data_IF_182618230815
#
_entry.id   IF_182618230815
#
_cell.length_a   1.000
_cell.length_b   1.000
_cell.length_c   1.000
_cell.angle_alpha   90.00
_cell.angle_beta   90.00
_cell.angle_gamma   90.00
#
_symmetry.space_group_name_H-M   'P 1'
#
loop_
_entity.id
_entity.type
_entity.pdbx_description
1 polymer ?
#
# COMPACT_ATOMS: atom_id res chain seq x y z
N UNK A 1 -21.59 -56.82 -49.59
CA UNK A 1 -20.28 -56.47 -49.30
C UNK A 1 -19.24 -55.81 -48.64
N UNK A 2 -18.31 -55.82 -48.14
CA UNK A 2 -17.07 -55.54 -47.29
C UNK A 2 -16.36 -54.26 -47.57
N UNK A 3 -16.43 -53.09 -47.00
CA UNK A 3 -15.30 -51.89 -47.30
C UNK A 3 -14.62 -52.01 -45.97
N UNK A 4 -13.07 -52.49 -46.35
CA UNK A 4 -12.18 -51.97 -45.75
C UNK A 4 -11.99 -50.86 -45.09
N UNK A 5 -11.42 -50.41 -43.78
CA UNK A 5 -10.44 -49.41 -43.30
C UNK A 5 -9.17 -49.53 -42.98
N UNK A 6 -8.44 -48.72 -43.67
CA UNK A 6 -6.58 -48.90 -43.84
C UNK A 6 -6.55 -48.24 -42.48
N UNK A 7 -6.34 -48.79 -40.88
CA UNK A 7 -5.06 -48.53 -40.01
C UNK A 7 -3.94 -47.54 -40.19
N UNK A 8 -4.16 -46.23 -39.91
CA UNK A 8 -3.05 -45.30 -39.82
C UNK A 8 -2.35 -45.59 -38.67
N UNK A 9 -1.34 -45.92 -38.94
CA UNK A 9 -0.60 -46.39 -37.69
C UNK A 9 0.55 -44.80 -37.81
N UNK A 10 0.18 -44.01 -36.46
CA UNK A 10 1.14 -43.43 -35.90
C UNK A 10 2.79 -43.76 -35.35
N UNK A 11 3.56 -43.24 -36.23
CA UNK A 11 5.24 -43.75 -35.30
C UNK A 11 5.16 -42.09 -34.87
N UNK A 12 6.13 -42.63 -33.61
CA UNK A 12 6.43 -41.66 -32.83
C UNK A 12 7.61 -41.11 -32.94
N UNK A 13 8.29 -40.39 -34.35
CA UNK A 13 9.47 -39.99 -34.58
C UNK A 13 9.71 -39.43 -33.05
N UNK A 14 10.85 -39.64 -32.32
CA UNK A 14 12.02 -39.46 -31.24
C UNK A 14 12.16 -38.15 -31.65
N UNK A 15 12.16 -36.86 -31.91
CA UNK A 15 12.48 -35.66 -31.89
C UNK A 15 13.83 -35.34 -30.84
N UNK A 16 14.92 -35.72 -31.41
CA UNK A 16 16.21 -35.34 -30.98
C UNK A 16 16.55 -34.11 -30.72
N UNK A 17 16.51 -33.54 -29.15
CA UNK A 17 16.38 -32.34 -29.24
C UNK A 17 18.13 -31.64 -29.69
N UNK A 18 18.70 -31.49 -30.73
CA UNK A 18 19.58 -30.37 -30.86
C UNK A 18 19.89 -29.53 -30.11
N UNK A 19 20.93 -29.57 -29.30
CA UNK A 19 21.35 -28.18 -28.54
C UNK A 19 22.18 -27.11 -29.58
N UNK A 20 21.59 -26.36 -30.10
CA UNK A 20 22.16 -25.25 -30.65
C UNK A 20 23.28 -24.47 -29.69
N UNK A 21 24.32 -24.91 -30.14
CA UNK A 21 25.71 -23.75 -29.57
C UNK A 21 25.45 -22.54 -30.15
N UNK A 22 25.29 -21.07 -28.86
CA UNK A 22 25.23 -19.87 -29.77
C UNK A 22 26.99 -19.76 -30.20
N UNK A 23 27.21 -20.07 -31.57
CA UNK A 23 28.19 -19.05 -31.94
C UNK A 23 27.69 -17.36 -32.10
N UNK A 24 28.79 -17.10 -31.48
CA UNK A 24 29.21 -15.55 -31.86
C UNK A 24 28.17 -14.22 -31.25
N UNK A 25 28.02 -14.17 -30.40
CA UNK A 25 27.43 -13.43 -29.63
C UNK A 25 28.40 -12.03 -29.50
N UNK A 26 28.83 -11.39 -30.72
CA UNK A 26 29.53 -9.91 -30.22
C UNK A 26 29.12 -8.98 -31.58
N UNK A 27 27.53 -8.90 -31.70
CA UNK A 27 27.50 -7.91 -32.15
C UNK A 27 25.63 -7.27 -32.29
N UNK A 28 25.16 -7.72 -31.12
CA UNK A 28 23.72 -7.56 -31.05
C UNK A 28 23.66 -6.80 -29.67
N UNK A 29 23.30 -5.06 -30.39
CA UNK A 29 23.17 -4.02 -29.10
C UNK A 29 22.07 -4.49 -28.07
N UNK A 30 22.05 -3.57 -27.33
CA UNK A 30 21.61 -3.40 -25.91
C UNK A 30 19.66 -4.00 -25.72
N UNK A 31 19.63 -4.21 -27.22
CA UNK A 31 17.95 -5.27 -27.19
C UNK A 31 18.11 -6.51 -26.23
N UNK A 32 18.96 -7.40 -26.69
CA UNK A 32 18.83 -9.00 -25.92
C UNK A 32 18.73 -8.68 -23.75
N UNK A 33 19.53 -7.45 -23.50
CA UNK A 33 19.25 -7.32 -22.48
C UNK A 33 18.07 -7.07 -21.85
N UNK A 34 17.23 -6.42 -22.75
CA UNK A 34 15.41 -6.33 -22.45
C UNK A 34 15.05 -7.97 -22.45
N UNK A 35 15.35 -8.54 -24.13
CA UNK A 35 14.20 -9.65 -24.09
C UNK A 35 15.13 -10.72 -22.76
N UNK A 36 15.82 -10.53 -22.18
CA UNK A 36 16.38 -11.82 -21.17
C UNK A 36 15.64 -11.18 -19.91
N UNK A 37 15.53 -9.99 -19.41
CA UNK A 37 14.79 -9.13 -18.59
C UNK A 37 13.46 -9.71 -18.51
N UNK A 38 12.94 -9.61 -19.59
CA UNK A 38 11.29 -10.45 -19.93
C UNK A 38 11.39 -11.73 -20.07
N UNK A 39 12.10 -12.19 -19.96
CA UNK A 39 11.91 -13.42 -19.50
C UNK A 39 12.26 -14.35 -18.23
N UNK A 40 12.67 -13.84 -17.18
CA UNK A 40 12.32 -14.08 -16.01
C UNK A 40 11.31 -13.24 -15.52
N UNK A 41 10.15 -12.64 -16.24
CA UNK A 41 9.18 -12.38 -15.46
C UNK A 41 7.85 -13.80 -15.61
N UNK A 42 8.23 -14.66 -16.63
CA UNK A 42 7.44 -15.43 -16.64
C UNK A 42 7.97 -16.44 -15.88
N UNK A 43 8.58 -16.53 -14.30
CA UNK A 43 8.47 -17.06 -13.54
C UNK A 43 6.84 -17.57 -12.63
N UNK A 44 6.13 -18.00 -12.33
CA UNK A 44 4.79 -17.61 -11.90
C UNK A 44 5.11 -18.52 -10.68
N UNK A 45 6.01 -18.31 -9.99
CA UNK A 45 6.07 -18.51 -8.12
C UNK A 45 5.89 -16.95 -7.91
N UNK A 46 5.40 -16.48 -6.97
CA UNK A 46 4.88 -15.43 -6.13
C UNK A 46 6.23 -15.53 -5.50
N UNK A 47 7.36 -14.09 -5.76
CA UNK A 47 8.61 -14.52 -5.22
C UNK A 47 8.02 -13.21 -3.87
N UNK A 48 8.62 -13.88 -2.54
CA UNK A 48 8.88 -13.62 -1.14
C UNK A 48 10.24 -12.91 -0.97
N UNK A 49 9.80 -11.50 -0.74
CA UNK A 49 11.02 -10.56 -0.47
C UNK A 49 11.20 -10.37 1.02
N UNK A 50 12.60 -10.71 0.73
CA UNK A 50 13.40 -10.79 1.68
C UNK A 50 13.20 -8.81 2.13
N UNK A 51 13.76 -9.38 4.22
CA UNK A 51 13.46 -7.44 4.69
C UNK A 51 14.39 -6.97 4.73
N UNK A 52 15.59 -7.42 4.09
CA UNK A 52 16.66 -6.60 3.67
C UNK A 52 16.46 -6.27 2.16
N UNK A 53 15.79 -6.87 1.46
CA UNK A 53 15.83 -6.12 -0.04
C UNK A 53 14.55 -5.27 0.22
N UNK A 54 13.99 -4.46 1.23
CA UNK A 54 12.57 -3.76 0.70
C UNK A 54 12.95 -2.41 0.70
N UNK A 55 13.22 -1.52 -0.36
CA UNK A 55 13.43 -0.63 -0.57
C UNK A 55 12.40 0.07 0.02
N UNK A 56 12.09 1.47 0.74
CA UNK A 56 11.12 2.24 1.63
C UNK A 56 10.83 3.32 1.04
N UNK A 57 9.88 4.02 0.67
CA UNK A 57 10.19 5.28 0.39
C UNK A 57 9.06 6.46 1.05
N UNK A 58 9.70 7.36 0.88
CA UNK A 58 8.71 8.43 1.79
C UNK A 58 7.97 9.60 0.89
N UNK A 59 6.89 9.42 1.49
CA UNK A 59 5.24 10.48 0.68
C UNK A 59 4.88 10.63 1.38
N UNK A 60 4.77 12.24 0.85
CA UNK A 60 3.64 13.45 1.45
C UNK A 60 2.70 13.52 1.14
N UNK A 61 1.45 13.77 1.88
CA UNK A 61 -0.01 14.25 1.38
C UNK A 61 -0.39 15.18 2.24
N UNK A 62 -0.70 16.11 1.61
CA UNK A 62 -1.82 16.96 2.19
C UNK A 62 -3.19 17.13 2.25
N UNK A 63 -3.64 17.09 3.47
CA UNK A 63 -4.99 16.96 4.12
C UNK A 63 -5.93 17.78 4.01
N UNK A 64 -5.71 18.62 3.69
CA UNK A 64 -6.38 20.13 3.90
C UNK A 64 -7.99 19.96 2.86
N UNK A 65 -9.33 19.55 3.40
CA UNK A 65 -10.50 19.57 2.88
C UNK A 65 -10.08 17.98 2.13
N UNK A 66 -10.40 17.27 2.92
CA UNK A 66 -10.03 15.47 2.72
C UNK A 66 -11.00 14.90 3.77
N UNK A 67 -11.44 14.24 2.68
CA UNK A 67 -12.01 12.95 3.71
C UNK A 67 -11.55 12.03 4.64
N UNK A 68 -11.70 11.80 5.58
CA UNK A 68 -10.60 11.54 6.75
C UNK A 68 -11.16 9.48 6.28
N UNK A 69 -11.92 9.01 6.15
CA UNK A 69 -12.03 7.38 6.15
C UNK A 69 -11.40 7.24 4.83
N UNK A 70 -11.35 8.00 4.09
CA UNK A 70 -11.01 7.82 1.98
C UNK A 70 -9.28 8.06 2.51
N UNK A 71 -8.84 8.83 3.18
CA UNK A 71 -7.30 9.23 3.60
C UNK A 71 -6.60 8.08 3.86
N UNK A 72 -7.62 7.54 5.44
CA UNK A 72 -7.14 6.53 6.49
C UNK A 72 -6.90 5.27 5.73
N UNK A 73 -8.28 4.85 4.50
CA UNK A 73 -7.60 3.94 3.96
C UNK A 73 -6.07 3.71 3.25
N UNK A 74 -6.42 4.54 2.13
CA UNK A 74 -5.34 4.93 1.12
C UNK A 74 -4.04 4.52 2.41
N UNK A 75 -3.30 5.65 3.19
CA UNK A 75 -2.35 5.10 4.33
C UNK A 75 -2.28 4.51 4.69
N UNK A 76 -3.57 3.34 5.39
CA UNK A 76 -3.42 1.98 5.73
C UNK A 76 -2.56 0.98 4.42
N UNK A 77 -2.95 1.18 3.66
CA UNK A 77 -2.64 0.87 2.24
C UNK A 77 -1.47 0.83 1.99
N UNK A 78 -1.12 1.77 2.03
CA UNK A 78 0.49 2.58 1.62
C UNK A 78 1.39 1.88 2.67
N UNK A 79 1.19 2.05 4.16
CA UNK A 79 1.67 1.26 5.08
C UNK A 79 1.88 -0.05 5.60
N UNK A 80 1.24 -0.69 4.73
CA UNK A 80 0.89 -1.80 4.83
C UNK A 80 1.56 -2.42 3.70
N UNK A 81 1.94 -1.84 2.27
CA UNK A 81 2.73 -1.88 1.24
C UNK A 81 1.98 -2.50 -0.09
N UNK A 82 0.70 -2.96 0.37
CA UNK A 82 -0.63 -3.38 -0.48
C UNK A 82 -0.47 -3.00 -2.01
N UNK A 83 0.37 -1.78 -2.37
CA UNK A 83 0.13 -1.26 -3.72
C UNK A 83 1.39 -2.31 -4.30
N UNK A 84 2.65 -2.51 -3.41
CA UNK A 84 3.17 -3.48 -4.17
C UNK A 84 3.57 -4.73 -4.87
N UNK A 85 3.69 -5.10 -5.85
CA UNK A 85 3.40 -6.39 -6.72
C UNK A 85 3.77 -7.44 -5.55
N UNK A 86 4.94 -6.98 -4.99
CA UNK A 86 5.53 -7.90 -3.73
C UNK A 86 5.10 -8.23 -3.01
N UNK A 87 3.89 -7.87 -2.53
CA UNK A 87 3.05 -7.58 -1.14
C UNK A 87 3.36 -9.24 -0.55
N UNK A 88 3.74 -8.97 0.58
CA UNK A 88 4.07 -10.74 1.49
C UNK A 88 3.65 -9.83 3.09
N UNK A 89 2.23 -10.77 3.39
CA UNK A 89 2.05 -10.58 4.65
C UNK A 89 2.85 -10.09 6.06
N UNK A 90 3.85 -10.67 6.23
CA UNK A 90 4.76 -11.48 7.03
C UNK A 90 5.71 -10.45 7.37
N UNK A 91 6.09 -9.41 6.12
CA UNK A 91 7.24 -9.05 5.89
C UNK A 91 6.79 -7.17 5.94
N UNK A 92 7.66 -6.37 6.75
CA UNK A 92 7.49 -4.78 6.76
C UNK A 92 7.63 -4.24 5.66
N UNK A 93 6.72 -4.23 4.43
CA UNK A 93 6.95 -3.67 3.15
C UNK A 93 6.52 -2.10 2.77
N UNK A 94 5.91 -1.27 3.86
CA UNK A 94 5.05 -0.12 3.63
C UNK A 94 6.20 0.74 3.63
N UNK A 95 5.34 2.28 2.69
CA UNK A 95 6.06 3.51 2.85
C UNK A 95 6.14 4.18 4.01
N UNK A 96 6.91 4.98 4.25
CA UNK A 96 6.87 6.54 5.21
C UNK A 96 5.88 7.15 4.86
N UNK A 97 4.92 7.92 5.08
CA UNK A 97 4.03 8.49 5.31
C UNK A 97 3.98 9.88 6.04
N UNK A 98 3.86 10.96 5.11
CA UNK A 98 4.15 12.24 5.94
C UNK A 98 2.69 12.64 5.62
N UNK A 99 1.50 13.35 6.94
CA UNK A 99 0.70 14.30 6.51
C UNK A 99 0.71 15.20 6.69
N UNK A 100 0.43 16.90 6.19
CA UNK A 100 0.18 17.61 6.72
C UNK A 100 -1.58 18.26 6.61
N UNK A 101 -1.38 19.49 7.72
CA UNK A 101 -2.94 20.17 7.26
C UNK A 101 -4.15 19.05 8.00
N UNK A 102 -3.63 18.16 9.22
CA UNK A 102 -4.66 17.10 9.85
C UNK A 102 -5.66 17.99 10.27
N UNK A 103 -5.68 19.19 10.82
CA UNK A 103 -6.14 20.05 11.24
C UNK A 103 -7.70 20.10 10.78
N UNK A 104 -7.43 20.29 9.20
CA UNK A 104 -8.41 20.29 8.23
C UNK A 104 -9.12 19.46 7.68
N UNK A 105 -9.04 18.13 8.36
CA UNK A 105 -9.97 17.04 7.53
C UNK A 105 -11.29 17.00 7.89
N UNK A 106 -11.79 16.56 6.95
CA UNK A 106 -13.27 16.34 6.81
C UNK A 106 -14.06 15.17 7.08
N UNK A 107 -15.19 15.50 8.12
CA UNK A 107 -16.02 13.97 7.93
C UNK A 107 -16.93 14.10 7.51
N UNK A 108 -17.99 13.54 6.67
CA UNK A 108 -19.07 12.97 6.10
C UNK A 108 -20.49 13.14 6.84
N UNK A 109 -20.94 13.48 6.29
CA UNK A 109 -22.56 13.88 7.47
C UNK A 109 -22.45 14.14 9.11
N UNK A 110 -23.11 13.93 9.47
CA UNK A 110 -23.19 14.21 11.01
C UNK A 110 -22.06 13.45 12.22
N UNK A 111 -21.04 12.84 11.39
CA UNK A 111 -19.77 12.06 12.41
C UNK A 111 -19.02 13.29 13.27
N UNK A 112 -19.05 14.21 13.19
CA UNK A 112 -18.20 15.09 13.72
C UNK A 112 -19.16 15.26 15.54
N UNK A 113 -20.64 15.28 15.73
CA UNK A 113 -20.69 14.79 16.04
C UNK A 113 -21.43 13.58 16.93
N UNK A 114 -21.84 12.85 16.05
CA UNK A 114 -22.48 11.56 15.94
C UNK A 114 -21.50 10.34 16.73
N UNK A 115 -19.89 10.48 16.05
CA UNK A 115 -19.24 9.48 16.59
C UNK A 115 -18.73 9.50 17.83
N UNK A 116 -18.78 8.56 18.16
CA UNK A 116 -17.96 8.89 19.83
C UNK A 116 -16.97 7.92 20.18
N UNK A 117 -15.42 8.24 20.77
CA UNK A 117 -14.75 7.82 20.80
C UNK A 117 -14.63 6.97 22.00
N UNK A 118 -14.55 5.95 22.60
CA UNK A 118 -14.36 5.55 24.01
C UNK A 118 -13.30 5.22 23.88
N UNK A 119 -13.52 5.49 25.38
CA UNK A 119 -11.17 5.18 26.40
C UNK A 119 -12.49 4.80 27.96
N UNK A 120 -11.45 3.25 28.22
CA UNK A 120 -11.83 3.30 29.45
C UNK A 120 -10.60 3.42 30.67
N UNK A 121 -10.77 3.85 31.96
CA UNK A 121 -9.81 4.30 32.48
C UNK A 121 -8.92 2.65 33.66
N UNK A 122 -9.56 2.12 33.56
CA UNK A 122 -9.54 0.52 34.53
C UNK A 122 -9.69 0.34 35.45
N UNK A 123 -10.79 1.62 36.06
CA UNK A 123 -11.62 1.60 37.02
C UNK A 123 -13.29 1.22 36.59
N UNK A 124 -13.85 0.80 37.81
CA UNK A 124 -15.63 0.78 37.63
C UNK A 124 -16.37 2.35 37.36
N UNK A 125 -16.82 2.06 36.26
CA UNK A 125 -17.67 3.19 35.56
C UNK A 125 -16.80 4.70 34.66
N UNK A 126 -14.88 3.73 34.70
CA UNK A 126 -14.44 4.61 34.32
C UNK A 126 -14.45 4.59 32.95
N UNK A 127 -15.42 4.87 31.77
CA UNK A 127 -15.65 5.04 30.46
C UNK A 127 -15.45 6.42 30.51
N UNK A 128 -14.51 7.21 29.32
CA UNK A 128 -14.40 8.40 29.12
C UNK A 128 -15.29 8.21 27.62
N UNK A 129 -15.96 9.67 27.08
CA UNK A 129 -16.40 9.35 26.18
C UNK A 129 -16.03 10.71 25.32
N UNK A 130 -15.11 10.83 24.22
CA UNK A 130 -14.81 12.05 23.13
C UNK A 130 -15.40 12.18 21.96
N UNK A 131 -15.91 13.43 20.97
CA UNK A 131 -16.44 13.73 20.18
C UNK A 131 -15.53 13.81 19.18
N UNK A 132 -15.48 13.51 18.08
CA UNK A 132 -14.28 14.23 16.99
C UNK A 132 -13.93 15.80 16.70
N UNK A 133 -15.21 16.52 16.50
CA UNK A 133 -15.56 17.83 16.76
C UNK A 133 -14.39 18.60 18.01
N UNK A 134 -14.57 17.67 19.54
CA UNK A 134 -13.74 18.05 20.26
C UNK A 134 -12.28 17.98 20.92
N UNK A 135 -12.08 16.44 19.69
CA UNK A 135 -10.50 15.85 19.54
C UNK A 135 -9.92 17.44 18.28
N UNK A 136 -10.60 17.25 17.42
CA UNK A 136 -9.82 18.39 15.93
C UNK A 136 -9.93 20.22 16.56
N UNK A 137 -10.61 20.41 17.66
CA UNK A 137 -10.87 21.48 18.16
C UNK A 137 -9.74 21.72 19.60
N UNK A 138 -9.18 20.57 19.90
CA UNK A 138 -8.22 20.24 21.23
C UNK A 138 -7.16 20.73 20.40
N UNK A 139 -5.58 20.09 21.62
CA UNK A 139 -4.44 20.04 21.82
C UNK A 139 -3.87 19.48 20.55
N UNK A 140 -4.12 18.26 20.32
CA UNK A 140 -3.94 17.25 19.75
C UNK A 140 -4.70 16.48 18.11
N UNK A 141 -5.27 17.40 17.17
CA UNK A 141 -6.09 17.02 16.28
C UNK A 141 -5.73 15.84 15.65
N UNK A 142 -4.32 15.62 15.16
CA UNK A 142 -4.01 14.38 14.20
C UNK A 142 -4.38 13.36 15.02
N UNK A 143 -5.06 13.01 16.39
CA UNK A 143 -5.18 11.76 16.81
C UNK A 143 -6.79 11.32 16.16
N UNK A 144 -7.43 12.48 15.49
CA UNK A 144 -8.38 11.71 14.95
C UNK A 144 -7.97 10.89 13.87
N UNK A 145 -7.21 11.35 12.98
CA UNK A 145 -6.16 10.84 11.64
C UNK A 145 -5.66 9.28 12.05
N UNK A 146 -4.57 9.44 13.27
CA UNK A 146 -4.05 8.45 13.78
C UNK A 146 -5.22 7.33 14.50
N UNK A 147 -6.12 7.31 14.73
CA UNK A 147 -7.40 5.88 15.57
C UNK A 147 -8.04 5.48 14.17
N UNK A 148 -8.12 6.56 13.02
CA UNK A 148 -8.96 5.97 11.78
C UNK A 148 -7.68 5.04 11.00
N UNK A 149 -6.37 5.25 11.06
CA UNK A 149 -5.87 4.65 10.54
C UNK A 149 -5.31 3.55 11.43
N UNK A 150 -5.01 3.44 12.85
CA UNK A 150 -4.94 2.20 13.81
C UNK A 150 -6.01 1.50 13.99
N UNK A 151 -7.06 1.41 13.25
CA UNK A 151 -8.22 0.78 13.40
C UNK A 151 -8.60 0.22 12.08
N UNK A 152 -7.67 0.53 10.80
CA UNK A 152 -7.61 -0.50 9.33
C UNK A 152 -6.29 -1.20 9.55
N UNK A 153 -5.58 -0.95 10.52
CA UNK A 153 -4.30 -2.24 10.15
C UNK A 153 -4.99 -2.96 11.05
N UNK A 154 -4.33 -4.14 10.99
CA UNK A 154 -4.46 -5.77 11.79
C UNK A 154 -3.76 -5.27 13.24
N UNK A 155 -4.82 -5.50 14.26
CA UNK A 155 -4.26 -5.63 15.68
C UNK A 155 -3.68 -6.53 16.09
N UNK A 156 -4.15 -7.77 15.68
CA UNK A 156 -2.96 -9.06 16.16
C UNK A 156 -1.85 -9.42 16.09
N UNK A 157 -0.92 -8.78 15.07
CA UNK A 157 0.25 -8.70 14.68
C UNK A 157 1.01 -7.39 15.49
N UNK A 158 2.79 -7.57 16.07
CA UNK A 158 3.59 -6.87 16.38
C UNK A 158 3.51 -6.25 14.93
N UNK A 159 3.63 -6.56 13.92
CA UNK A 159 4.02 -5.85 12.29
C UNK A 159 3.05 -4.20 13.13
N UNK A 160 1.65 -4.63 12.91
CA UNK A 160 1.28 -2.98 13.30
C UNK A 160 1.43 -2.08 13.37
N UNK A 161 1.87 -2.32 14.47
CA UNK A 161 2.63 -1.17 15.96
C UNK A 161 3.76 -0.93 14.97
N UNK A 162 5.15 -1.26 14.58
CA UNK A 162 5.68 -1.06 13.48
C UNK A 162 5.27 -0.30 12.45
N UNK A 163 4.67 -0.49 11.67
CA UNK A 163 3.88 -0.29 10.79
C UNK A 163 3.37 1.75 11.37
N UNK A 164 2.22 1.51 12.00
CA UNK A 164 1.94 3.09 12.69
C UNK A 164 3.71 4.29 12.84
N UNK A 165 4.48 3.34 13.34
CA UNK A 165 5.32 4.33 13.15
C UNK A 165 6.31 5.26 12.57
N UNK A 166 5.96 4.46 11.23
CA UNK A 166 6.33 5.08 10.10
C UNK A 166 5.01 5.96 9.27
N UNK A 167 4.21 6.21 10.51
CA UNK A 167 3.27 6.99 9.82
C UNK A 167 3.76 8.99 10.79
N UNK A 168 3.77 9.71 10.01
CA UNK A 168 4.02 11.16 10.78
C UNK A 168 2.69 11.83 10.29
N UNK A 169 2.08 12.76 11.35
CA UNK A 169 0.65 13.39 10.98
C UNK A 169 1.38 14.97 12.05
N UNK A 170 0.73 15.67 10.66
CA UNK A 170 0.97 17.68 11.39
C UNK A 170 -0.17 18.18 11.31
N UNK A 171 -0.18 19.06 12.13
CA UNK A 171 -1.33 19.65 12.38
C UNK A 171 -1.28 20.78 11.53
N UNK A 172 -0.15 21.53 10.93
CA UNK A 172 0.24 22.68 10.03
C UNK A 172 0.51 22.44 8.91
N UNK A 173 1.02 22.87 7.88
CA UNK A 173 1.81 23.06 6.45
C UNK A 173 3.20 22.67 6.60
N UNK A 174 4.05 22.56 7.62
CA UNK A 174 4.98 22.65 7.90
C UNK A 174 5.50 21.26 8.21
N UNK A 175 6.38 20.62 8.02
CA UNK A 175 6.92 19.64 8.71
C UNK A 175 8.66 18.97 9.03
N UNK A 176 8.91 18.31 9.53
CA UNK A 176 10.33 18.34 10.02
C UNK A 176 10.83 17.16 8.75
N UNK A 177 10.49 16.77 7.82
CA UNK A 177 11.07 15.70 6.98
C UNK A 177 11.48 16.19 5.42
N UNK A 178 12.08 17.25 5.40
CA UNK A 178 12.28 17.84 4.36
C UNK A 178 13.80 17.11 3.29
N UNK A 179 14.63 16.77 4.55
CA UNK A 179 15.85 16.23 3.91
C UNK A 179 15.38 14.32 3.57
N UNK A 180 14.29 13.75 3.97
CA UNK A 180 13.84 13.03 3.18
C UNK A 180 13.80 12.80 2.18
N UNK A 181 12.83 13.83 1.57
CA UNK A 181 12.32 14.22 0.41
C UNK A 181 11.51 13.58 -0.34
N UNK A 182 10.28 13.68 0.64
CA UNK A 182 8.98 12.55 0.28
C UNK A 182 8.42 13.37 -1.31
N UNK A 183 8.05 12.38 -2.06
CA UNK A 183 7.01 12.31 -3.17
C UNK A 183 5.77 12.90 -2.89
N UNK A 184 5.04 14.06 -2.96
CA UNK A 184 4.10 14.29 -3.12
C UNK A 184 3.13 14.11 -3.73
N UNK A 185 2.38 13.30 -3.02
CA UNK A 185 0.77 12.62 -3.75
C UNK A 185 0.05 13.73 -3.81
N UNK A 186 -0.76 13.98 -4.91
CA UNK A 186 -1.88 14.48 -5.04
C UNK A 186 -2.93 13.46 -4.47
N UNK A 187 -3.57 13.21 -3.62
CA UNK A 187 -4.78 12.48 -2.89
C UNK A 187 -5.93 13.09 -3.94
N UNK A 188 -6.07 14.26 -3.27
CA UNK A 188 -7.31 15.08 -3.90
C UNK A 188 -7.60 14.70 -5.29
N UNK A 189 -6.56 14.86 -6.48
CA UNK A 189 -6.89 14.66 -8.03
C UNK A 189 -7.80 13.12 -8.23
N UNK A 190 -6.96 12.00 -7.38
CA UNK A 190 -7.34 10.87 -7.34
C UNK A 190 -9.21 10.30 -7.41
N UNK A 191 -9.79 11.53 -7.30
CA UNK A 191 -11.34 11.11 -6.88
C UNK A 191 -12.28 12.14 -6.32
N UNK A 192 -12.50 12.95 -7.31
CA UNK A 192 -13.96 13.64 -6.10
C UNK A 192 -14.81 13.73 -5.40
N UNK A 193 -14.11 12.27 -5.19
CA UNK A 193 -15.33 11.59 -3.91
C UNK A 193 -13.86 11.88 -2.66
N UNK A 194 -13.36 12.47 -3.02
CA UNK A 194 -11.40 12.53 -1.65
C UNK A 194 -12.04 14.11 -0.87
N UNK A 195 -12.59 14.76 -1.64
CA UNK A 195 -12.29 16.41 -1.18
C UNK A 195 -14.20 16.40 -0.99
N UNK A 196 -14.58 17.44 0.13
CA UNK A 196 -15.74 17.64 0.33
C UNK A 196 -15.32 19.26 0.78
N UNK A 197 -15.91 20.47 0.90
CA UNK A 197 -16.12 21.35 1.00
C UNK A 197 -16.99 21.54 2.74
N UNK A 198 -16.44 21.64 3.83
CA UNK A 198 -16.79 21.85 5.36
C UNK A 198 -18.48 21.90 5.22
#
# INVERSE_FOLDING_TARGET
MVGAFPACGLRLTFCARRIIKPANVQSLGTDCFYVFRTLNMLKSTTAAQKPAEVEKKWIHIDAEGVVVGRLATFIANRLRGKHLPTYTPHVDMGDYVVVTNVDKVVFTGKKNTDKVYYRHTGHPGGIKETTPEKVLGGRFPERVLEKAVERMLPKESPLARKQMTHLRLFAGPNHDHEAQQPETIDFKSMSAKNTRSA
#
